data_IF_005595197438
#
_entry.id   IF_005595197438
#
_cell.length_a   1.000
_cell.length_b   1.000
_cell.length_c   1.000
_cell.angle_alpha   90.00
_cell.angle_beta   90.00
_cell.angle_gamma   90.00
#
_symmetry.space_group_name_H-M   'P 1'
#
loop_
_entity.id
_entity.type
_entity.pdbx_description
1 polymer ?
#
# COMPACT_ATOMS: atom_id res chain seq x y z
N UNK A 1 9.06 1.68 13.18
CA UNK A 1 7.86 2.76 12.31
C UNK A 1 6.70 3.28 13.56
N UNK A 2 6.41 3.10 14.93
CA UNK A 2 5.36 3.08 15.86
C UNK A 2 5.77 4.66 16.01
N UNK A 3 6.25 5.43 16.06
CA UNK A 3 6.35 6.90 16.23
C UNK A 3 6.19 7.83 15.06
N UNK A 4 6.14 7.28 13.66
CA UNK A 4 5.81 8.01 12.41
C UNK A 4 4.49 7.20 12.60
N UNK A 5 3.49 6.02 12.92
CA UNK A 5 2.07 5.47 12.96
C UNK A 5 1.22 6.88 13.78
N UNK A 6 2.04 7.73 15.26
CA UNK A 6 1.65 8.42 15.90
C UNK A 6 1.43 9.32 15.55
N UNK A 7 2.40 9.74 15.14
CA UNK A 7 2.67 11.23 14.54
C UNK A 7 1.75 11.60 13.38
N UNK A 8 1.51 10.47 12.20
CA UNK A 8 0.77 11.10 11.11
C UNK A 8 -0.56 10.33 11.11
N UNK A 9 -1.30 9.71 12.45
CA UNK A 9 -2.53 9.28 12.88
C UNK A 9 -2.22 7.69 11.74
N UNK A 10 -1.44 6.97 11.25
CA UNK A 10 -1.91 5.95 10.89
C UNK A 10 -2.18 4.58 11.69
N UNK A 11 -2.83 3.59 11.29
CA UNK A 11 -2.92 2.65 11.80
C UNK A 11 -3.17 1.40 10.78
N UNK A 12 -1.84 0.12 10.86
CA UNK A 12 -1.77 -0.95 10.19
C UNK A 12 -2.82 -1.43 9.92
N UNK A 13 -3.86 -1.36 10.90
CA UNK A 13 -5.54 -2.19 10.49
C UNK A 13 -6.60 -1.41 9.83
N UNK A 14 -6.48 -0.12 9.55
CA UNK A 14 -7.16 1.14 8.60
C UNK A 14 -7.46 0.12 7.17
N UNK A 15 -8.10 0.69 6.36
CA UNK A 15 -7.85 0.40 5.29
C UNK A 15 -6.76 0.73 4.68
N UNK A 16 -6.40 -0.12 3.94
CA UNK A 16 -4.99 -0.16 3.11
C UNK A 16 -4.82 0.84 1.79
N UNK A 17 -5.81 1.18 1.27
CA UNK A 17 -5.84 2.04 0.33
C UNK A 17 -6.07 3.45 0.45
N UNK A 18 -6.50 3.69 2.05
CA UNK A 18 -6.55 5.19 2.58
C UNK A 18 -5.23 5.18 3.09
N UNK A 19 -4.37 4.41 3.50
CA UNK A 19 -3.29 4.59 4.34
C UNK A 19 -2.24 4.29 3.34
N UNK A 20 -2.16 3.82 1.76
CA UNK A 20 -1.99 4.10 0.96
C UNK A 20 -1.62 5.50 0.39
N UNK A 21 -2.65 6.15 0.40
CA UNK A 21 -3.07 8.01 -0.70
C UNK A 21 -2.67 8.48 0.65
N UNK A 22 -3.05 8.08 2.19
CA UNK A 22 -2.19 9.52 2.77
C UNK A 22 -0.32 9.35 3.28
N UNK A 23 -0.08 8.28 3.23
CA UNK A 23 1.38 8.47 2.69
C UNK A 23 2.28 8.96 1.25
N UNK A 24 1.21 8.24 0.52
CA UNK A 24 1.58 8.79 -1.27
C UNK A 24 1.76 11.04 -0.80
N UNK A 25 0.73 11.16 -0.18
CA UNK A 25 0.24 12.70 -0.04
C UNK A 25 1.46 12.82 1.02
N UNK A 26 1.71 12.30 2.15
CA UNK A 26 3.06 12.53 2.98
C UNK A 26 4.40 12.63 2.20
N UNK A 27 4.50 11.92 1.67
CA UNK A 27 6.09 11.40 0.39
C UNK A 27 6.02 12.56 -0.42
N UNK A 28 5.07 13.01 -1.02
CA UNK A 28 4.73 14.42 -2.17
C UNK A 28 5.43 15.45 -1.44
N UNK A 29 4.73 15.79 -0.23
CA UNK A 29 4.94 17.19 0.52
C UNK A 29 5.85 17.07 1.36
N UNK A 30 6.36 16.18 1.84
CA UNK A 30 7.71 16.23 2.81
C UNK A 30 9.18 15.63 2.27
N UNK A 31 8.84 14.87 0.83
CA UNK A 31 10.12 14.39 -0.07
C UNK A 31 10.91 13.27 0.87
N UNK A 32 10.12 12.79 1.96
CA UNK A 32 11.57 11.88 2.86
C UNK A 32 11.06 10.53 2.37
N UNK A 33 12.09 9.77 2.17
CA UNK A 33 11.81 8.15 1.77
C UNK A 33 10.97 7.13 2.92
N UNK A 34 11.32 8.03 4.11
CA UNK A 34 10.68 7.02 5.00
C UNK A 34 9.23 6.74 4.82
N UNK A 35 8.15 7.49 4.36
CA UNK A 35 7.20 7.18 3.59
C UNK A 35 6.91 6.09 2.95
N UNK A 36 7.65 5.92 2.40
CA UNK A 36 8.21 5.25 0.99
C UNK A 36 8.14 3.70 2.12
N UNK A 37 9.29 3.27 2.53
CA UNK A 37 9.06 2.65 3.51
C UNK A 37 8.48 1.88 4.38
N UNK A 38 7.28 3.12 4.72
CA UNK A 38 6.36 2.44 5.32
C UNK A 38 5.12 2.12 4.34
N UNK A 39 4.83 2.64 3.32
CA UNK A 39 3.71 1.88 2.16
C UNK A 39 3.90 0.28 2.24
N UNK A 40 5.99 -0.10 1.86
CA UNK A 40 6.23 -1.27 1.68
C UNK A 40 5.74 -2.07 2.65
N UNK A 41 6.12 -1.74 3.96
CA UNK A 41 5.85 -2.53 5.13
C UNK A 41 4.35 -2.50 5.89
N UNK A 42 3.74 -1.53 4.99
CA UNK A 42 1.95 -1.94 5.31
C UNK A 42 1.69 -2.71 4.10
N UNK A 43 2.03 -2.93 3.12
CA UNK A 43 1.87 -3.61 1.90
C UNK A 43 2.07 -5.19 2.31
N UNK A 44 3.34 -5.06 2.92
CA UNK A 44 3.53 -6.69 3.62
C UNK A 44 2.64 -6.93 4.81
N UNK A 45 2.28 -6.33 5.91
CA UNK A 45 1.48 -6.54 6.49
C UNK A 45 -0.03 -6.68 6.34
N UNK A 46 -0.52 -6.07 5.36
CA UNK A 46 -1.94 -6.25 4.55
C UNK A 46 -1.90 -7.60 4.34
N UNK A 47 -0.97 -8.05 3.41
CA UNK A 47 -1.05 -9.32 2.33
C UNK A 47 -0.69 -10.60 3.32
N UNK A 48 0.21 -10.42 4.46
CA UNK A 48 0.48 -11.32 5.39
C UNK A 48 -1.01 -11.84 5.96
N UNK A 49 -1.50 -11.27 6.51
CA UNK A 49 -3.25 -10.88 7.26
C UNK A 49 -4.14 -11.63 6.75
N UNK A 50 -4.17 -10.98 5.01
CA UNK A 50 -4.95 -11.90 4.06
C UNK A 50 -4.72 -13.33 4.23
N UNK A 51 -3.20 -13.86 4.32
CA UNK A 51 -3.14 -15.38 3.97
C UNK A 51 -3.15 -15.70 5.43
N UNK A 52 -3.23 -14.91 6.49
CA UNK A 52 -3.41 -15.51 7.79
C UNK A 52 -4.81 -15.69 8.36
N UNK A 53 -5.24 -15.07 7.80
CA UNK A 53 -6.59 -15.17 8.24
C UNK A 53 -7.85 -16.24 6.90
N UNK A 54 -6.98 -16.55 6.02
CA UNK A 54 -7.67 -17.60 5.26
C UNK A 54 -8.40 -17.21 4.29
N UNK A 55 -8.59 -15.80 3.84
CA UNK A 55 -9.46 -14.94 3.28
C UNK A 55 -9.51 -15.59 2.02
N UNK A 56 -8.21 -15.69 1.17
CA UNK A 56 -8.04 -16.01 0.22
C UNK A 56 -7.23 -17.31 0.10
N UNK A 57 -7.03 -17.90 -0.91
CA UNK A 57 -6.18 -18.81 -1.12
C UNK A 57 -3.98 -18.69 -1.82
N UNK A 58 -3.32 -18.80 -1.67
CA UNK A 58 -2.26 -18.49 -1.02
C UNK A 58 -0.98 -18.18 -2.74
N UNK A 59 -2.53 -18.41 -3.80
CA UNK A 59 -1.60 -17.81 -5.23
C UNK A 59 -2.46 -16.66 -5.69
N UNK A 60 -3.61 -16.79 -5.22
CA UNK A 60 -4.54 -14.98 -5.50
C UNK A 60 -3.92 -14.20 -4.47
N UNK A 61 -3.56 -14.39 -3.19
CA UNK A 61 -2.63 -13.56 -2.37
C UNK A 61 -1.43 -12.58 -2.41
N UNK A 62 -0.95 -13.91 -3.44
CA UNK A 62 0.85 -13.71 -4.41
C UNK A 62 0.39 -12.76 -5.24
N UNK A 63 -0.98 -13.22 -6.54
CA UNK A 63 -1.25 -12.73 -7.29
C UNK A 63 -1.59 -11.02 -7.08
N UNK A 64 -2.20 -10.91 -6.14
CA UNK A 64 -2.82 -8.98 -5.59
C UNK A 64 -1.57 -8.57 -5.37
N UNK A 65 -0.27 -8.83 -4.81
CA UNK A 65 0.56 -8.62 -3.80
C UNK A 65 1.90 -8.16 -5.31
N UNK A 66 1.50 -8.83 -6.14
CA UNK A 66 2.48 -8.89 -6.98
C UNK A 66 1.88 -7.95 -8.26
N UNK A 67 0.71 -7.90 -8.19
CA UNK A 67 0.07 -6.49 -8.80
C UNK A 67 0.24 -5.16 -8.13
N UNK A 68 0.56 -5.30 -6.60
CA UNK A 68 0.37 -3.82 -6.25
C UNK A 68 1.79 -3.20 -5.78
N UNK A 69 2.87 -4.43 -5.52
CA UNK A 69 3.94 -3.79 -5.80
C UNK A 69 4.72 -3.64 -7.14
N UNK A 70 4.05 -4.17 -8.35
CA UNK A 70 4.56 -3.64 -9.48
C UNK A 70 4.09 -2.53 -9.68
N UNK A 71 2.82 -2.25 -9.51
CA UNK A 71 2.52 -0.45 -9.49
C UNK A 71 2.79 0.74 -9.00
N UNK A 72 3.03 0.14 -8.08
CA UNK A 72 3.45 0.81 -6.41
C UNK A 72 5.36 1.16 -7.05
N UNK A 73 5.74 0.47 -7.75
CA UNK A 73 7.21 0.53 -8.91
C UNK A 73 7.41 1.26 -9.65
N UNK A 74 6.56 1.17 -10.43
CA UNK A 74 5.91 1.58 -11.73
C UNK A 74 5.56 3.54 -11.75
N UNK A 75 4.94 3.39 -10.63
CA UNK A 75 4.50 4.92 -10.30
C UNK A 75 5.83 5.68 -9.85
N UNK A 76 6.25 5.16 -8.34
CA UNK A 76 7.80 5.69 -7.78
C UNK A 76 8.85 5.87 -9.12
N UNK A 77 9.01 4.90 -10.09
CA UNK A 77 10.04 5.32 -10.94
C UNK A 77 9.99 6.17 -11.98
N UNK A 78 8.42 6.05 -12.18
CA UNK A 78 7.92 7.06 -13.66
C UNK A 78 7.19 8.21 -13.26
N UNK A 79 7.15 8.13 -12.18
CA UNK A 79 6.27 9.47 -11.69
C UNK A 79 4.83 9.70 -12.15
N UNK A 80 4.33 8.55 -12.31
CA UNK A 80 2.88 8.64 -12.74
C UNK A 80 1.77 8.72 -11.83
N UNK A 81 0.56 9.56 -12.51
CA UNK A 81 -0.71 9.70 -12.22
C UNK A 81 -1.30 9.10 -10.52
N UNK A 82 -1.07 9.89 -9.23
CA UNK A 82 -1.48 8.99 -7.86
C UNK A 82 -3.44 8.89 -8.06
N UNK A 83 -3.83 9.13 -8.01
CA UNK A 83 -5.17 8.51 -8.53
C UNK A 83 -5.49 7.92 -9.01
N UNK A 84 -4.64 7.68 -10.35
CA UNK A 84 -4.80 6.62 -11.07
C UNK A 84 -3.95 5.20 -10.57
N UNK A 85 -2.84 5.47 -10.00
CA UNK A 85 -2.55 4.01 -9.09
C UNK A 85 -3.87 4.10 -8.02
N UNK A 86 -4.23 4.79 -7.51
CA UNK A 86 -5.01 4.30 -6.49
C UNK A 86 -6.18 3.56 -6.75
N UNK A 87 -6.72 3.97 -7.78
CA UNK A 87 -7.65 3.11 -8.43
C UNK A 87 -7.92 2.00 -8.83
N UNK A 88 -6.11 1.88 -9.59
CA UNK A 88 -5.95 0.24 -9.98
C UNK A 88 -5.88 -0.53 -9.04
N UNK A 89 -5.20 -0.19 -7.65
CA UNK A 89 -5.36 -0.87 -6.52
C UNK A 89 -6.59 -1.66 -5.95
N UNK A 90 -7.30 -0.37 -5.85
CA UNK A 90 -8.58 -0.71 -5.17
C UNK A 90 -9.43 -1.65 -5.72
N UNK A 91 -9.32 -1.05 -7.49
CA UNK A 91 -10.05 -1.86 -8.05
C UNK A 91 -9.53 -3.51 -8.16
N UNK A 92 -8.31 -3.65 -8.27
CA UNK A 92 -7.96 -4.89 -8.33
C UNK A 92 -8.26 -5.76 -6.80
N UNK A 93 -7.45 -4.92 -5.78
CA UNK A 93 -8.44 -5.94 -4.29
C UNK A 93 -9.63 -6.04 -3.98
N UNK A 94 -10.49 -4.93 -5.01
CA UNK A 94 -11.95 -4.74 -4.59
C UNK A 94 -12.88 -6.07 -5.20
N UNK A 95 -12.76 -6.30 -6.80
CA UNK A 95 -13.26 -6.72 -7.91
C UNK A 95 -12.28 -8.16 -8.62
N UNK A 96 -11.10 -7.54 -8.41
CA UNK A 96 -10.14 -8.64 -9.65
C UNK A 96 -9.65 -10.00 -8.27
#
# INVERSE_FOLDING_TARGET
>A
FNFAFEEYNISPTDNFTDNLSKLLNLHKKNKDILFIDIIFYLSDFYFKNLKDQDILKNDKVYELKSFVLYNLNKYLTFNLNQNSLINAINNKLNYG
#
